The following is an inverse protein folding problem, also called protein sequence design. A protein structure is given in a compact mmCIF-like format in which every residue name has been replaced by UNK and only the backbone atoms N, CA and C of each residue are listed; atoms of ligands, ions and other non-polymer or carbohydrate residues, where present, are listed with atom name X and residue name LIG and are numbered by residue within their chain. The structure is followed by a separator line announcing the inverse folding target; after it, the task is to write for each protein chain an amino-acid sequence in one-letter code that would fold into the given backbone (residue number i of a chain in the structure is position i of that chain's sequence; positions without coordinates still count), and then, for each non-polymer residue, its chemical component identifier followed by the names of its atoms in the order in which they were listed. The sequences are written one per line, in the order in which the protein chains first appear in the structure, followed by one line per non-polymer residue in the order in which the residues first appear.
data_IF_681112165684
#
_entry.id   IF_681112165684
#
_cell.length_a   1.000
_cell.length_b   1.000
_cell.length_c   1.000
_cell.angle_alpha   90.00
_cell.angle_beta   90.00
_cell.angle_gamma   90.00
#
_symmetry.space_group_name_H-M   'P 1'
#
loop_
_entity.id
_entity.type
_entity.pdbx_description
1 polymer ?
#
# COMPACT_ATOMS: atom_id res chain seq x y z
N UNK A 1 13.12 33.23 -0.45
CA UNK A 1 13.76 32.45 0.90
C UNK A 1 12.12 32.70 1.56
N UNK A 2 11.58 31.27 1.56
CA UNK A 2 10.36 30.38 1.99
C UNK A 2 10.81 29.13 2.06
N UNK A 3 11.77 28.52 3.01
CA UNK A 3 12.01 27.43 3.63
C UNK A 3 10.31 26.77 3.97
N UNK A 4 9.25 26.45 3.68
CA UNK A 4 8.07 25.96 4.15
C UNK A 4 8.82 24.39 4.54
N UNK A 5 8.66 24.35 5.40
CA UNK A 5 9.69 23.07 6.21
C UNK A 5 9.20 21.48 5.80
N UNK A 6 10.41 21.02 4.72
CA UNK A 6 10.26 19.76 4.66
C UNK A 6 9.62 18.86 6.11
N UNK A 7 8.85 19.04 6.23
CA UNK A 7 8.15 17.95 7.28
C UNK A 7 8.66 16.35 7.06
N UNK A 8 9.46 15.94 7.95
CA UNK A 8 10.77 14.83 7.63
C UNK A 8 9.06 13.74 7.20
N UNK A 9 8.72 13.36 6.01
CA UNK A 9 7.86 12.02 6.07
C UNK A 9 8.15 10.90 7.46
N UNK A 10 7.26 9.87 7.33
CA UNK A 10 7.04 9.00 8.74
C UNK A 10 8.34 8.03 7.98
N UNK A 11 8.96 7.58 9.66
CA UNK A 11 9.77 6.08 8.96
C UNK A 11 9.00 5.48 8.07
N UNK A 12 9.93 4.63 7.14
CA UNK A 12 9.05 3.86 6.30
C UNK A 12 10.34 2.12 6.81
N UNK A 13 9.35 1.27 6.73
CA UNK A 13 10.44 -0.56 6.87
C UNK A 13 9.77 -0.99 6.22
N UNK A 14 10.26 -1.92 5.02
CA UNK A 14 10.50 -2.72 4.70
C UNK A 14 10.92 -3.89 4.63
N UNK A 15 10.59 -4.84 4.54
CA UNK A 15 10.87 -6.12 5.13
C UNK A 15 10.96 -7.10 4.14
N UNK A 16 12.14 -7.49 3.18
CA UNK A 16 12.63 -8.20 2.54
C UNK A 16 12.13 -9.83 3.00
N UNK A 17 10.96 -10.70 2.81
CA UNK A 17 10.66 -11.61 2.96
C UNK A 17 11.21 -13.25 2.43
N UNK A 18 11.77 -12.77 0.93
CA UNK A 18 12.49 -13.88 0.52
C UNK A 18 14.01 -14.78 1.02
N UNK A 19 14.40 -13.61 2.15
CA UNK A 19 15.60 -13.24 2.89
C UNK A 19 15.09 -14.61 4.17
N UNK A 20 13.81 -14.72 4.31
CA UNK A 20 13.68 -15.58 5.52
C UNK A 20 14.20 -16.88 5.85
N UNK A 21 14.35 -17.09 4.56
CA UNK A 21 15.31 -19.02 4.58
C UNK A 21 16.84 -18.64 4.32
N UNK A 22 17.32 -17.41 4.72
CA UNK A 22 18.54 -16.92 4.91
C UNK A 22 19.24 -15.67 5.74
N UNK A 23 17.91 -15.39 6.43
CA UNK A 23 18.20 -14.17 7.55
C UNK A 23 18.71 -13.05 7.64
N UNK A 24 18.86 -12.15 6.31
CA UNK A 24 19.38 -11.25 5.98
C UNK A 24 18.24 -10.49 6.11
N UNK A 25 18.63 -9.15 6.87
CA UNK A 25 17.98 -7.97 7.54
C UNK A 25 16.81 -7.04 6.32
N UNK A 26 16.18 -6.59 7.48
CA UNK A 26 14.86 -5.50 7.27
C UNK A 26 15.92 -4.52 6.60
N UNK A 27 15.39 -4.14 5.38
CA UNK A 27 15.98 -2.46 4.94
C UNK A 27 15.08 -1.25 5.58
N UNK A 28 14.93 -0.84 6.29
CA UNK A 28 15.11 0.27 7.34
C UNK A 28 14.94 1.80 5.66
N UNK A 29 14.15 2.47 5.73
CA UNK A 29 14.21 3.20 4.16
C UNK A 29 13.69 4.50 4.62
N UNK A 30 13.90 5.47 5.12
CA UNK A 30 13.09 6.62 5.31
C UNK A 30 12.14 7.42 4.18
N UNK A 31 10.94 7.22 4.39
CA UNK A 31 10.18 7.53 3.54
C UNK A 31 10.75 9.43 2.66
N UNK A 32 11.50 9.53 1.50
CA UNK A 32 12.19 10.57 0.86
C UNK A 32 13.90 10.20 0.78
N UNK A 33 13.94 8.92 1.38
CA UNK A 33 15.66 8.83 1.07
C UNK A 33 15.37 7.75 -0.47
N UNK A 34 16.51 8.39 -1.37
CA UNK A 34 15.95 7.97 -2.71
C UNK A 34 17.66 7.25 -3.06
N UNK A 35 17.63 5.89 -2.04
CA UNK A 35 18.13 4.83 -2.56
C UNK A 35 18.22 3.90 -3.73
N UNK A 36 19.01 3.77 -4.50
CA UNK A 36 19.06 3.01 -5.65
C UNK A 36 19.04 1.71 -5.06
N UNK A 37 17.84 0.60 -5.79
CA UNK A 37 17.93 -0.39 -5.55
C UNK A 37 17.83 -1.24 -7.03
N UNK A 38 18.44 -2.64 -7.30
CA UNK A 38 17.97 -3.55 -8.17
C UNK A 38 16.76 -4.14 -8.01
N UNK A 39 16.48 -4.03 -7.09
CA UNK A 39 14.91 -4.67 -6.67
C UNK A 39 13.51 -3.70 -6.79
N UNK A 40 13.28 -4.15 -7.76
CA UNK A 40 11.82 -3.56 -8.41
C UNK A 40 10.76 -3.85 -7.60
N UNK A 41 10.36 -4.25 -6.87
CA UNK A 41 9.12 -4.64 -5.97
C UNK A 41 9.45 -3.59 -4.89
N UNK A 42 10.91 -3.62 -4.03
CA UNK A 42 11.28 -2.77 -3.14
C UNK A 42 11.05 -1.48 -3.68
N UNK A 43 11.61 -0.78 -4.44
CA UNK A 43 11.34 0.42 -5.55
C UNK A 43 9.81 1.21 -5.71
N UNK A 44 9.50 0.23 -6.22
CA UNK A 44 7.67 0.56 -6.28
C UNK A 44 6.91 -0.02 -5.40
N UNK A 45 7.52 -0.47 -4.28
CA UNK A 45 6.59 0.05 -3.01
C UNK A 45 7.29 1.03 -2.12
N UNK A 46 8.27 1.29 -2.08
CA UNK A 46 8.85 2.66 -1.90
C UNK A 46 7.95 4.05 -2.42
N UNK A 47 8.14 3.81 -3.58
CA UNK A 47 7.08 5.13 -4.80
C UNK A 47 5.92 4.96 -4.54
N UNK A 48 4.82 3.86 -4.31
CA UNK A 48 3.80 3.91 -3.95
C UNK A 48 3.26 4.38 -2.57
N UNK A 49 3.84 3.85 -1.26
CA UNK A 49 3.95 4.41 -0.36
C UNK A 49 3.70 5.64 -0.02
N UNK A 50 4.68 6.39 -0.87
CA UNK A 50 5.81 8.10 -0.73
C UNK A 50 4.55 8.90 -1.65
N UNK A 51 3.93 8.24 -2.67
CA UNK A 51 2.52 8.72 -2.94
C UNK A 51 1.34 8.69 -2.45
N UNK A 52 0.77 7.83 -1.87
CA UNK A 52 -0.03 7.46 -1.00
C UNK A 52 0.13 8.57 0.23
N UNK A 53 1.10 8.44 0.66
CA UNK A 53 1.11 9.70 1.78
C UNK A 53 1.08 10.94 1.60
N UNK A 54 2.13 11.53 0.15
CA UNK A 54 1.34 13.00 -0.33
C UNK A 54 0.15 13.06 -0.55
N UNK A 55 -0.38 11.99 -1.71
CA UNK A 55 -1.79 12.70 -1.25
C UNK A 55 -2.38 12.41 -0.70
N UNK A 56 -2.26 11.84 0.37
CA UNK A 56 -3.87 12.07 1.79
C UNK A 56 -3.33 12.96 2.51
N UNK A 57 -1.54 13.83 2.42
CA UNK A 57 -1.23 14.48 2.94
C UNK A 57 -1.92 16.25 2.74
N UNK A 58 -1.19 16.27 1.34
CA UNK A 58 -1.88 17.16 0.86
C UNK A 58 -3.00 17.62 0.11
N UNK A 59 -4.28 16.62 -0.18
CA UNK A 59 -5.12 16.79 -0.70
C UNK A 59 -5.90 16.81 0.54
N UNK A 60 -5.86 15.72 1.39
CA UNK A 60 -6.74 15.81 2.66
C UNK A 60 -6.34 16.57 3.98
N UNK A 61 -4.84 16.52 3.67
CA UNK A 61 -4.00 17.16 5.32
C UNK A 61 -4.87 15.87 6.30
N UNK A 62 -4.36 14.96 5.93
CA UNK A 62 -4.18 13.93 6.80
C UNK A 62 -2.63 13.31 6.92
N UNK A 63 -2.13 13.41 8.19
CA UNK A 63 -1.14 12.67 7.85
C UNK A 63 -0.95 11.45 8.52
N UNK A 64 -0.48 10.66 7.62
CA UNK A 64 -0.28 8.55 7.56
C UNK A 64 -1.70 7.96 7.46
N UNK A 65 -1.57 6.52 7.47
CA UNK A 65 -3.20 5.89 7.82
C UNK A 65 -3.77 6.41 8.82
N UNK A 66 -3.21 6.66 10.15
CA UNK A 66 -3.80 6.96 11.47
C UNK A 66 -4.35 8.54 11.66
N UNK A 67 -3.58 9.31 10.69
CA UNK A 67 -3.57 11.04 11.10
C UNK A 67 -2.70 11.32 11.61
N UNK A 68 -1.82 10.66 12.68
CA UNK A 68 -1.00 10.59 13.22
C UNK A 68 -0.03 9.86 13.17
N UNK A 69 1.18 10.47 12.13
CA UNK A 69 1.86 10.21 11.34
C UNK A 69 2.77 8.86 11.80
N UNK A 70 1.67 7.86 12.02
CA UNK A 70 1.74 6.24 11.76
C UNK A 70 3.30 6.02 10.88
N UNK A 71 4.00 5.27 11.45
CA UNK A 71 5.37 4.38 11.20
C UNK A 71 4.85 3.62 9.48
N UNK A 72 5.26 3.54 8.55
CA UNK A 72 4.78 2.66 7.27
C UNK A 72 5.12 1.89 7.36
N UNK A 73 4.81 0.49 7.28
CA UNK A 73 5.81 -0.83 7.57
C UNK A 73 4.89 -1.90 6.50
N UNK A 74 6.00 -2.63 5.40
CA UNK A 74 5.76 -3.15 4.55
C UNK A 74 6.32 -4.85 4.59
N UNK A 75 6.08 -6.07 3.98
CA UNK A 75 6.80 -6.91 3.67
C UNK A 75 6.53 -7.46 2.06
N UNK A 76 7.29 -7.21 1.66
CA UNK A 76 7.46 -7.72 -0.02
C UNK A 76 8.36 -9.20 -0.23
N UNK A 77 7.78 -9.46 -1.61
CA UNK A 77 8.44 -11.59 -1.56
C UNK A 77 7.42 -11.86 -1.06
N UNK A 78 6.47 -11.75 -0.85
CA UNK A 78 5.64 -12.87 0.24
C UNK A 78 5.46 -14.19 0.18
N UNK A 79 6.18 -15.22 0.31
CA UNK A 79 5.78 -16.02 0.22
C UNK A 79 5.79 -16.79 -1.67
N UNK A 80 6.67 -17.67 -2.02
CA UNK A 80 6.11 -18.16 -3.58
C UNK A 80 5.66 -18.00 -4.01
N UNK A 81 5.35 -17.49 -4.70
CA UNK A 81 4.01 -17.35 -6.21
C UNK A 81 2.84 -17.01 -5.53
N UNK A 82 2.80 -16.06 -4.53
CA UNK A 82 1.87 -15.06 -3.72
C UNK A 82 0.98 -14.27 -5.04
N UNK A 83 0.34 -14.78 -4.99
CA UNK A 83 -0.52 -13.42 -5.71
C UNK A 83 -1.99 -12.78 -5.17
N UNK A 84 -1.08 -11.60 -4.25
CA UNK A 84 -2.08 -10.74 -3.84
C UNK A 84 -0.94 -9.65 -3.01
N UNK A 85 -1.46 -8.80 -2.55
CA UNK A 85 -1.43 -7.30 -1.85
C UNK A 85 -2.40 -7.50 -0.83
N UNK A 86 -1.90 -7.03 0.48
CA UNK A 86 -2.73 -6.34 1.33
C UNK A 86 -2.45 -6.07 2.70
N UNK A 87 -3.36 -4.96 3.05
CA UNK A 87 -3.37 -4.15 4.25
C UNK A 87 -3.62 -5.68 5.66
N UNK A 88 -2.57 -5.52 6.32
CA UNK A 88 -2.96 -6.48 7.40
C UNK A 88 -3.08 -5.34 9.04
N UNK A 89 -4.35 -5.21 9.10
CA UNK A 89 -4.82 -4.48 10.03
C UNK A 89 -4.53 -4.64 11.57
N UNK A 90 -4.00 -5.85 12.03
CA UNK A 90 -3.97 -6.12 13.21
C UNK A 90 -2.67 -5.92 13.15
N UNK A 91 -2.00 -5.87 12.18
CA UNK A 91 -0.45 -5.51 12.06
C UNK A 91 -0.10 -4.48 12.18
N UNK A 92 -1.22 -3.62 11.58
CA UNK A 92 -0.05 -2.54 10.85
C UNK A 92 0.53 -2.38 9.75
N UNK A 93 0.41 -3.30 8.89
CA UNK A 93 1.61 -3.73 7.94
C UNK A 93 1.05 -4.32 6.65
N UNK A 94 2.14 -4.02 5.86
CA UNK A 94 1.12 -3.90 4.40
C UNK A 94 2.05 -5.61 3.71
N UNK A 95 0.90 -5.90 3.16
CA UNK A 95 2.22 -7.28 2.43
C UNK A 95 1.80 -7.43 0.99
N UNK A 96 2.97 -7.51 0.35
CA UNK A 96 2.73 -7.67 -1.05
C UNK A 96 3.80 -9.20 -1.30
N UNK A 97 2.87 -9.79 -2.72
CA UNK A 97 3.85 -10.98 -3.02
C UNK A 97 3.93 -10.83 -4.56
N UNK A 98 4.66 -11.57 -5.09
CA UNK A 98 5.67 -11.24 -6.26
C UNK A 98 4.64 -11.73 -7.48
N UNK A 99 3.40 -12.42 -6.70
CA UNK A 99 2.48 -13.25 -7.90
C UNK A 99 2.95 -14.37 -8.08
N UNK A 100 2.40 -15.63 -8.59
CA UNK A 100 2.16 -16.43 -9.41
C UNK A 100 2.63 -16.23 -10.94
N UNK A 101 4.07 -17.42 -10.92
CA UNK A 101 4.19 -17.35 -12.68
C UNK A 101 3.43 -18.35 -13.53
N UNK A 102 2.54 -17.46 -14.47
CA UNK A 102 1.88 -18.04 -15.42
C UNK A 102 2.61 -18.30 -16.04
N UNK A 103 3.01 -19.55 -16.37
CA UNK A 103 3.52 -20.25 -17.31
C UNK A 103 3.31 -19.97 -18.78
N UNK A 104 2.28 -19.49 -19.06
CA UNK A 104 1.53 -19.23 -20.42
C UNK A 104 0.51 -18.56 -19.93
N UNK A 105 0.00 -17.06 -19.81
CA UNK A 105 -0.87 -16.67 -19.62
C UNK A 105 -1.85 -16.74 -20.88
N UNK A 106 -3.41 -17.09 -21.01
CA UNK A 106 -4.04 -16.65 -22.08
C UNK A 106 -3.78 -15.41 -22.53
N UNK A 107 -4.63 -15.20 -23.60
CA UNK A 107 -4.04 -13.89 -24.51
C UNK A 107 -4.62 -12.83 -24.04
N UNK A 108 -5.85 -13.19 -23.33
CA UNK A 108 -6.61 -12.19 -22.35
C UNK A 108 -6.06 -11.82 -21.25
N UNK A 109 -4.87 -12.50 -20.73
CA UNK A 109 -4.80 -12.27 -19.28
C UNK A 109 -3.32 -10.68 -19.74
N UNK A 110 -3.81 -9.21 -20.02
CA UNK A 110 -3.04 -8.22 -20.58
C UNK A 110 -2.69 -7.92 -19.15
N UNK A 111 -2.76 -8.66 -18.24
CA UNK A 111 -2.38 -8.17 -16.63
C UNK A 111 -1.62 -8.96 -15.84
N UNK A 112 -1.26 -9.84 -16.48
CA UNK A 112 -0.25 -10.98 -16.07
C UNK A 112 1.46 -10.74 -15.80
N UNK A 113 1.25 -9.16 -15.37
CA UNK A 113 2.64 -8.69 -14.79
C UNK A 113 3.42 -9.03 -13.40
N UNK A 114 3.94 -9.73 -12.84
CA UNK A 114 4.79 -9.96 -11.70
C UNK A 114 4.78 -8.86 -10.63
N UNK A 115 4.28 -7.32 -11.12
CA UNK A 115 4.40 -6.10 -10.66
C UNK A 115 2.98 -5.84 -10.47
N UNK A 116 1.96 -6.56 -10.33
CA UNK A 116 0.81 -5.80 -10.65
C UNK A 116 0.25 -5.62 -9.22
N UNK A 117 0.75 -6.69 -8.27
CA UNK A 117 0.78 -5.88 -6.76
C UNK A 117 1.39 -5.05 -5.85
N UNK A 118 2.44 -4.12 -6.61
CA UNK A 118 3.02 -2.62 -6.49
C UNK A 118 2.59 -1.53 -7.57
N UNK A 119 1.85 -1.59 -8.10
CA UNK A 119 0.98 -0.60 -9.08
C UNK A 119 0.81 0.73 -8.02
N UNK A 120 0.89 1.41 -8.52
CA UNK A 120 0.53 2.91 -7.74
C UNK A 120 -1.00 2.99 -7.15
N UNK A 121 -1.86 1.93 -7.89
CA UNK A 121 -3.12 2.20 -7.85
C UNK A 121 -3.53 1.28 -6.33
N UNK A 122 -3.20 -0.24 -6.94
CA UNK A 122 -3.11 -1.47 -5.80
C UNK A 122 -2.33 -0.50 -4.25
N UNK A 123 -1.06 -0.39 -4.10
CA UNK A 123 -0.72 0.27 -3.05
C UNK A 123 -2.02 1.16 -2.47
N UNK A 124 -1.95 1.99 -3.45
CA UNK A 124 -2.99 3.42 -2.85
C UNK A 124 -4.94 2.49 -2.27
N UNK A 125 -4.94 1.55 -2.96
CA UNK A 125 -5.84 0.60 -2.38
C UNK A 125 -5.73 0.39 -0.89
N UNK A 126 -4.24 -0.29 -0.89
CA UNK A 126 -3.89 -0.80 0.64
C UNK A 126 -4.25 0.34 1.47
N UNK A 127 -3.24 0.87 1.30
CA UNK A 127 -3.57 2.13 1.77
C UNK A 127 -4.72 2.54 2.56
N UNK A 128 -5.65 2.70 1.24
CA UNK A 128 -7.08 3.40 1.59
C UNK A 128 -7.69 2.87 2.60
N UNK A 129 -7.67 0.82 2.46
CA UNK A 129 -8.04 -0.07 4.27
C UNK A 129 -7.26 0.76 5.25
N UNK A 130 -6.25 0.65 5.65
CA UNK A 130 -6.00 1.40 6.69
C UNK A 130 -6.45 2.91 7.00
N UNK A 131 -6.70 3.69 6.14
CA UNK A 131 -7.70 4.73 6.44
C UNK A 131 -8.62 4.58 6.64
N UNK A 132 -9.59 3.91 6.12
CA UNK A 132 -11.04 3.22 6.41
C UNK A 132 -11.14 2.52 7.29
N UNK A 133 -9.82 2.02 8.20
CA UNK A 133 -9.99 1.01 9.61
C UNK A 133 -9.61 2.80 10.66
N UNK A 134 -8.76 3.15 10.13
CA UNK A 134 -8.56 4.25 11.39
C UNK A 134 -9.15 5.49 11.47
N UNK A 135 -10.19 5.51 10.44
CA UNK A 135 -11.75 6.26 10.28
C UNK A 135 -12.88 5.61 10.28
N UNK A 136 -13.84 5.22 9.17
CA UNK A 136 -15.34 4.35 9.76
C UNK A 136 -15.47 3.09 10.13
N UNK A 137 -14.28 2.44 9.98
CA UNK A 137 -14.21 0.98 10.94
C UNK A 137 -15.09 0.09 9.72
N UNK A 138 -15.85 0.08 8.61
CA UNK A 138 -16.35 -0.35 8.30
C UNK A 138 -16.90 -1.94 8.16
N UNK A 139 -17.88 -2.42 8.60
CA UNK A 139 -18.06 -3.94 8.95
C UNK A 139 -17.64 -4.25 10.12
N UNK A 140 -16.91 -3.43 11.15
CA UNK A 140 -16.59 -3.94 12.78
C UNK A 140 -17.83 -3.74 13.68
N UNK A 141 -18.90 -2.76 13.60
CA UNK A 141 -20.26 -3.37 14.33
C UNK A 141 -20.82 -4.81 13.96
N UNK A 142 -21.13 -4.39 12.45
CA UNK A 142 -21.82 -5.43 11.82
C UNK A 142 -21.34 -6.67 12.40
N UNK A 143 -19.41 -7.17 12.00
CA UNK A 143 -19.08 -8.41 12.60
C UNK A 143 -19.48 -8.70 14.02
N UNK A 144 -19.24 -7.67 14.65
CA UNK A 144 -19.92 -7.20 16.29
C UNK A 144 -21.46 -8.12 16.58
N UNK A 145 -22.11 -8.15 16.05
CA UNK A 145 -23.76 -8.11 15.85
C UNK A 145 -23.63 -9.51 15.23
N UNK A 146 -22.96 -9.87 14.42
CA UNK A 146 -23.27 -11.34 13.72
C UNK A 146 -24.21 -11.25 12.53
N UNK A 147 -24.33 -9.63 12.24
CA UNK A 147 -25.06 -9.39 11.01
C UNK A 147 -23.96 -9.72 9.95
N UNK A 148 -24.28 -10.56 9.19
CA UNK A 148 -23.36 -11.13 8.07
C UNK A 148 -24.09 -10.52 6.53
N UNK A 149 -24.97 -10.57 6.46
CA UNK A 149 -25.40 -9.61 5.52
C UNK A 149 -24.62 -8.14 5.24
N UNK A 150 -24.92 -7.19 6.47
CA UNK A 150 -24.50 -6.19 6.66
C UNK A 150 -23.50 -5.72 6.90
N UNK A 151 -22.34 -6.98 7.12
CA UNK A 151 -20.92 -7.20 6.88
C UNK A 151 -20.42 -6.68 5.66
N UNK A 152 -21.28 -7.83 5.24
CA UNK A 152 -20.54 -8.09 3.58
C UNK A 152 -21.13 -7.02 2.69
N UNK A 153 -21.89 -6.09 2.98
CA UNK A 153 -22.26 -4.95 2.37
C UNK A 153 -21.10 -4.08 2.55
N UNK A 154 -20.83 -3.84 3.82
CA UNK A 154 -20.17 -2.84 4.36
C UNK A 154 -18.47 -3.18 4.27
N UNK A 155 -18.12 -4.74 3.77
CA UNK A 155 -16.68 -4.90 3.33
C UNK A 155 -16.77 -3.88 1.63
N UNK A 156 -17.71 -4.49 0.72
CA UNK A 156 -18.34 -4.03 -0.70
C UNK A 156 -17.74 -2.36 -0.90
N UNK A 157 -18.28 -1.99 0.31
CA UNK A 157 -18.02 -0.34 0.02
C UNK A 157 -16.89 0.09 0.55
N UNK A 158 -15.89 -0.46 1.29
CA UNK A 158 -14.45 -0.67 1.99
C UNK A 158 -13.97 -0.54 0.60
N UNK A 159 -14.20 -1.71 0.09
CA UNK A 159 -13.11 -1.97 -1.43
C UNK A 159 -13.52 -1.34 -2.43
N UNK A 160 -14.51 -1.01 -2.43
CA UNK A 160 -15.20 0.36 -3.40
C UNK A 160 -14.66 1.76 -3.30
N UNK A 161 -14.65 1.90 -2.38
CA UNK A 161 -13.69 3.35 -1.72
C UNK A 161 -12.46 3.10 -1.46
N UNK A 162 -11.44 2.05 -1.61
CA UNK A 162 -10.08 1.63 -2.20
C UNK A 162 -9.73 1.64 -2.79
N UNK A 163 -10.67 1.04 -4.17
CA UNK A 163 -10.62 1.53 -5.80
C UNK A 163 -10.28 2.88 -6.24
N UNK A 164 -11.32 3.52 -5.79
CA UNK A 164 -11.97 4.88 -5.91
C UNK A 164 -10.53 5.73 -5.72
N UNK A 165 -10.18 5.62 -3.79
CA UNK A 165 -8.81 6.26 -3.79
C UNK A 165 -7.35 5.73 -4.05
N UNK A 166 -7.33 4.69 -5.03
CA UNK A 166 -6.24 4.04 -5.73
C UNK A 166 -5.92 4.21 -6.67
N UNK A 167 -7.13 5.08 -7.90
CA UNK A 167 -6.72 5.43 -8.57
C UNK A 167 -6.80 7.37 -8.73
N UNK A 168 -7.18 7.77 -7.18
CA UNK A 168 -6.91 8.59 -7.54
C UNK A 168 -5.38 9.10 -6.96
N UNK A 169 -5.00 8.28 -6.11
CA UNK A 169 -3.48 8.12 -5.56
C UNK A 169 -2.61 8.37 -7.17
N UNK A 170 -3.15 6.98 -7.95
CA UNK A 170 -2.13 7.07 -8.99
C UNK A 170 -2.43 8.69 -9.87
N UNK A 171 -3.37 9.06 -10.36
CA UNK A 171 -3.61 10.50 -10.73
C UNK A 171 -2.64 11.44 -10.20
N UNK A 172 -2.76 11.36 -9.09
CA UNK A 172 -2.04 12.49 -8.39
C UNK A 172 -0.46 12.57 -8.54
N UNK A 173 -0.27 11.56 -8.43
CA UNK A 173 1.09 11.44 -8.56
C UNK A 173 1.66 11.19 -10.24
N UNK A 174 1.05 11.07 -10.98
CA UNK A 174 1.69 11.46 -12.29
C UNK A 174 1.32 12.39 -12.42
N UNK A 175 0.61 13.10 -11.83
CA UNK A 175 0.44 14.68 -12.10
C UNK A 175 1.27 15.51 -11.56
N UNK A 176 1.48 15.13 -10.42
CA UNK A 176 2.84 15.77 -9.24
C UNK A 176 4.28 15.93 -10.29
N UNK A 177 4.53 14.69 -11.45
CA UNK A 177 5.92 14.73 -12.35
C UNK A 177 5.69 15.52 -13.35
N UNK A 178 4.50 16.18 -13.47
CA UNK A 178 4.77 17.37 -14.67
C UNK A 178 5.13 18.29 -14.62
N UNK A 179 5.67 18.76 -13.11
CA UNK A 179 6.05 20.50 -12.79
C UNK A 179 7.84 20.45 -13.10
#
# INVERSE_FOLDING_TARGET
PSTAGITQLPGTKIYDTEDLKQRRLSTVIKLGDHGTSEDEALMYTISGLQASYKFYKNVFHRESIDGKRMELRASIHFSAGFDNAFWCGDRNHFVFGDGGHLNNPPPFVCFSNHIINFSLDTIGHEFSHGVIQYTARLGQEQLRRNDFAAYSEAITLAEHISDCFGIMVKHYAEHDNVG
#
